data_IF_906702311040
#
_entry.id   IF_906702311040
#
_cell.length_a   1.000
_cell.length_b   1.000
_cell.length_c   1.000
_cell.angle_alpha   90.00
_cell.angle_beta   90.00
_cell.angle_gamma   90.00
#
_symmetry.space_group_name_H-M   'P 1'
#
loop_
_entity.id
_entity.type
_entity.pdbx_description
1 polymer ?
#
# COMPACT_ATOMS: atom_id res chain seq x y z
N UNK A 1 0.81 -3.53 -2.46
CA UNK A 1 0.77 -4.65 -2.93
C UNK A 1 -0.08 -4.37 -4.42
N UNK A 2 -0.05 -5.36 -5.11
CA UNK A 2 -0.34 -4.67 -6.83
C UNK A 2 -2.17 -5.20 -6.77
N UNK A 3 -3.01 -4.85 -7.12
CA UNK A 3 -4.70 -5.33 -7.74
C UNK A 3 -4.74 -4.21 -8.97
N UNK A 4 -4.70 -5.34 -10.11
CA UNK A 4 -5.05 -4.94 -11.82
C UNK A 4 -3.45 -3.84 -11.51
N UNK A 5 -3.87 -2.63 -11.97
CA UNK A 5 -2.45 -1.66 -12.41
C UNK A 5 -2.84 -0.54 -11.43
N UNK A 6 -3.66 -0.76 -9.86
CA UNK A 6 -3.20 -0.26 -9.04
C UNK A 6 -2.47 -0.85 -8.02
N UNK A 7 -1.26 0.17 -7.42
CA UNK A 7 -0.71 -0.38 -5.92
C UNK A 7 -1.33 0.22 -4.98
N UNK A 8 -1.71 -0.57 -3.97
CA UNK A 8 -2.13 0.00 -2.59
C UNK A 8 -0.59 -0.10 -1.75
N UNK A 9 -0.67 1.08 -1.14
CA UNK A 9 0.26 1.34 -0.27
C UNK A 9 -0.28 1.87 1.13
N UNK A 10 0.04 1.40 2.36
CA UNK A 10 0.03 2.51 3.44
C UNK A 10 0.31 3.88 3.89
N UNK A 11 -1.07 4.44 3.94
CA UNK A 11 -1.19 5.92 3.99
C UNK A 11 -0.40 6.37 5.05
N UNK A 12 0.22 6.17 5.67
CA UNK A 12 1.49 5.85 6.99
C UNK A 12 2.46 6.91 6.26
N UNK A 13 3.22 6.46 4.66
CA UNK A 13 4.22 6.78 4.01
C UNK A 13 4.19 7.60 2.95
N UNK A 14 3.92 9.03 3.19
CA UNK A 14 3.27 9.82 1.77
C UNK A 14 4.61 10.09 1.15
N UNK A 15 5.69 10.11 1.60
CA UNK A 15 6.87 9.92 0.69
C UNK A 15 7.31 8.55 -0.59
N UNK A 16 7.37 7.64 0.56
CA UNK A 16 6.98 6.64 -0.79
C UNK A 16 6.19 6.31 -1.47
N UNK A 17 4.62 7.09 -1.10
CA UNK A 17 3.38 7.02 -2.08
C UNK A 17 3.91 7.76 -3.07
N UNK A 18 4.63 9.04 -2.73
CA UNK A 18 5.13 10.07 -3.99
C UNK A 18 6.04 9.50 -4.64
N UNK A 19 7.22 8.98 -4.33
CA UNK A 19 8.24 8.55 -5.21
C UNK A 19 7.18 7.51 -6.33
N UNK A 20 6.40 6.01 -5.81
CA UNK A 20 5.99 5.79 -6.56
C UNK A 20 5.45 6.01 -7.75
N UNK A 21 4.71 6.83 -7.12
CA UNK A 21 3.50 7.86 -8.29
C UNK A 21 4.26 8.49 -9.56
N UNK A 22 5.88 9.58 -9.07
CA UNK A 22 6.45 9.55 -9.88
C UNK A 22 6.95 8.81 -11.18
N UNK A 23 7.24 7.15 -10.77
CA UNK A 23 7.26 6.45 -11.45
C UNK A 23 6.56 5.91 -12.67
N UNK A 24 5.13 6.75 -12.55
CA UNK A 24 3.80 6.61 -13.45
C UNK A 24 3.00 5.20 -13.13
N UNK A 25 3.37 4.85 -11.21
CA UNK A 25 2.67 3.96 -11.40
C UNK A 25 1.01 4.99 -10.67
N UNK A 26 -0.51 4.25 -10.89
CA UNK A 26 -1.49 4.25 -9.76
C UNK A 26 -1.19 4.00 -8.55
N UNK A 27 -1.58 4.94 -7.64
CA UNK A 27 -1.44 4.29 -6.13
C UNK A 27 -2.30 4.71 -5.39
N UNK A 28 -3.05 3.68 -4.70
CA UNK A 28 -4.58 4.33 -3.65
C UNK A 28 -3.42 3.83 -2.39
N UNK A 29 -4.10 5.01 -1.43
CA UNK A 29 -3.47 4.95 -0.51
C UNK A 29 -4.36 4.54 0.72
N UNK A 30 -3.95 3.20 1.49
CA UNK A 30 -4.93 2.74 2.62
C UNK A 30 -4.71 2.61 3.95
N UNK A 31 -5.45 3.15 4.71
CA UNK A 31 -4.86 3.72 6.60
C UNK A 31 -5.19 2.36 6.67
N UNK A 32 -4.24 1.57 7.30
CA UNK A 32 -3.92 -0.03 8.01
C UNK A 32 -2.94 -0.06 9.61
N UNK A 33 -3.14 1.62 10.09
CA UNK A 33 -2.48 1.87 10.96
C UNK A 33 -2.87 0.87 12.06
N UNK A 34 -3.90 0.46 12.26
CA UNK A 34 -4.45 -0.53 13.83
C UNK A 34 -3.83 -1.75 13.20
N UNK A 35 -4.14 -2.22 12.16
CA UNK A 35 -3.06 -3.59 11.81
C UNK A 35 -1.50 -3.76 11.97
N UNK A 36 -0.76 -2.72 11.42
CA UNK A 36 0.36 -2.27 11.47
C UNK A 36 1.21 -2.29 13.20
N UNK A 37 0.24 -1.87 14.45
CA UNK A 37 0.88 -2.09 15.97
C UNK A 37 0.82 -4.06 16.02
N UNK A 38 0.46 -4.78 15.14
CA UNK A 38 0.47 -6.19 15.21
C UNK A 38 1.78 -6.43 13.69
N UNK A 39 2.56 -5.22 13.81
CA UNK A 39 3.25 -5.80 12.45
C UNK A 39 2.54 -6.25 11.23
N UNK A 40 1.68 -6.52 10.91
CA UNK A 40 0.87 -6.69 9.51
C UNK A 40 0.89 -5.51 8.45
N UNK A 41 1.14 -5.81 7.54
CA UNK A 41 1.12 -5.01 6.17
C UNK A 41 -0.04 -5.63 5.12
N UNK A 42 -0.06 -4.99 4.01
CA UNK A 42 -1.26 -5.46 3.13
C UNK A 42 -1.36 -6.66 2.05
N UNK A 43 -0.04 -7.01 2.61
CA UNK A 43 0.54 -8.39 1.97
C UNK A 43 0.03 -9.84 2.38
N UNK A 44 0.27 -9.79 3.67
CA UNK A 44 -0.22 -10.78 5.04
C UNK A 44 -1.85 -10.64 5.31
N UNK A 45 -2.30 -9.19 5.08
CA UNK A 45 -3.47 -9.44 5.57
C UNK A 45 -4.26 -9.68 4.12
N UNK A 46 -3.78 -10.17 3.01
CA UNK A 46 -4.42 -11.00 1.64
C UNK A 46 -3.82 -12.18 1.17
N UNK A 47 -5.43 -12.81 0.51
CA UNK A 47 -4.73 -13.69 -0.54
C UNK A 47 -5.28 -13.62 -1.88
N UNK A 48 -4.11 -13.77 -2.69
CA UNK A 48 -4.22 -13.23 -3.55
C UNK A 48 -4.17 -14.85 -4.47
N UNK A 49 -5.34 -14.45 -5.72
CA UNK A 49 -5.87 -15.76 -6.67
C UNK A 49 -6.35 -14.48 -8.03
#
# INVERSE_FOLDING_TARGET
MRIGETILMQAGFPQTIEQVRSIGYSVEAVDISEFAKAEAGLTCLSLIF
#
